data_IF_468094266516
#
_entry.id   IF_468094266516
#
_cell.length_a   1.000
_cell.length_b   1.000
_cell.length_c   1.000
_cell.angle_alpha   90.00
_cell.angle_beta   90.00
_cell.angle_gamma   90.00
#
_symmetry.space_group_name_H-M   'P 1'
#
loop_
_entity.id
_entity.type
_entity.pdbx_description
1 polymer ?
#
# COMPACT_ATOMS: atom_id res chain seq x y z
N UNK A 1 -9.48 3.54 18.39
CA UNK A 1 -8.48 2.83 18.17
C UNK A 1 -8.83 1.77 17.70
N UNK A 2 -9.36 0.77 17.69
CA UNK A 2 -10.02 -0.54 17.79
C UNK A 2 -10.69 -0.86 16.48
N UNK A 3 -11.32 0.79 16.17
CA UNK A 3 -12.01 0.62 14.25
C UNK A 3 -11.24 1.06 13.31
N UNK A 4 -10.49 1.78 13.63
CA UNK A 4 -9.79 2.43 12.49
C UNK A 4 -8.65 1.34 12.25
N UNK A 5 -8.37 0.64 12.89
CA UNK A 5 -7.55 -0.71 12.28
C UNK A 5 -8.36 -1.72 11.34
N UNK A 6 -9.36 -1.55 11.50
CA UNK A 6 -10.61 -1.82 10.80
C UNK A 6 -10.09 -2.02 9.08
N UNK A 7 -9.63 -0.94 8.93
CA UNK A 7 -9.63 0.07 7.61
C UNK A 7 -7.90 -1.17 6.98
N UNK A 8 -7.57 -1.75 7.65
CA UNK A 8 -6.43 -2.17 6.85
C UNK A 8 -6.65 -3.47 6.35
N UNK A 9 -7.97 -3.82 6.73
CA UNK A 9 -8.00 -5.19 5.64
C UNK A 9 -8.78 -4.45 4.46
N UNK A 10 -10.17 -3.81 4.22
CA UNK A 10 -10.14 -3.52 2.66
C UNK A 10 -8.74 -2.91 1.83
N UNK A 11 -8.11 -2.26 2.82
CA UNK A 11 -6.35 -1.83 1.87
C UNK A 11 -5.69 -2.75 1.88
N UNK A 12 -5.80 -3.60 2.67
CA UNK A 12 -4.63 -5.15 2.26
C UNK A 12 -5.25 -5.58 1.14
N UNK A 13 -6.65 -6.12 1.21
CA UNK A 13 -7.20 -6.66 -0.06
C UNK A 13 -7.45 -6.20 -1.12
N UNK A 14 -7.12 -4.34 -1.87
CA UNK A 14 -7.20 -3.54 -2.92
C UNK A 14 -6.18 -4.03 -3.80
N UNK A 15 -4.97 -4.64 -2.92
CA UNK A 15 -3.87 -5.20 -4.19
C UNK A 15 -4.05 -6.83 -4.81
N UNK A 16 -4.57 -8.07 -4.35
CA UNK A 16 -5.19 -8.75 -4.63
C UNK A 16 -6.17 -8.55 -5.57
N UNK A 17 -7.07 -7.79 -5.71
CA UNK A 17 -8.49 -6.97 -6.13
C UNK A 17 -8.08 -6.71 -7.18
N UNK A 18 -6.75 -5.66 -7.40
CA UNK A 18 -6.71 -4.77 -8.53
C UNK A 18 -6.12 -5.73 -9.43
N UNK A 19 -4.94 -6.76 -9.09
CA UNK A 19 -4.86 -7.65 -10.12
C UNK A 19 -5.99 -8.35 -10.48
N UNK A 20 -6.28 -9.18 -9.86
CA UNK A 20 -7.33 -9.69 -10.58
C UNK A 20 -8.10 -8.87 -11.32
N UNK A 21 -8.46 -7.79 -11.40
CA UNK A 21 -9.34 -6.57 -11.89
C UNK A 21 -8.48 -6.54 -13.22
N UNK A 22 -7.25 -6.44 -13.59
CA UNK A 22 -6.43 -6.07 -14.36
C UNK A 22 -6.28 -7.68 -14.79
N UNK A 23 -5.95 -8.71 -14.56
CA UNK A 23 -6.41 -10.18 -15.34
C UNK A 23 -7.69 -10.39 -16.15
N UNK A 24 -8.61 -10.00 -15.34
CA UNK A 24 -9.81 -10.31 -15.87
C UNK A 24 -10.30 -9.38 -17.18
N UNK A 25 -9.73 -8.08 -17.13
CA UNK A 25 -9.60 -6.85 -18.14
C UNK A 25 -9.09 -7.24 -19.31
N UNK A 26 -8.14 -7.56 -18.84
CA UNK A 26 -7.14 -8.07 -20.16
C UNK A 26 -7.35 -9.67 -21.02
N UNK A 27 -7.80 -10.94 -19.80
CA UNK A 27 -7.81 -11.93 -20.48
C UNK A 27 -9.67 -12.43 -20.92
N UNK A 28 -10.28 -11.65 -20.23
CA UNK A 28 -11.80 -12.09 -20.31
C UNK A 28 -12.26 -13.91 -19.55
N UNK A 29 -10.73 -13.79 -18.71
CA UNK A 29 -11.46 -14.97 -17.96
C UNK A 29 -10.61 -15.10 -16.48
N UNK A 30 -11.19 -15.26 -15.34
CA UNK A 30 -10.40 -15.45 -14.88
C UNK A 30 -10.16 -17.08 -13.58
N UNK A 31 -8.77 -17.89 -13.62
CA UNK A 31 -8.86 -19.05 -13.47
C UNK A 31 -8.96 -19.00 -11.60
N UNK A 32 -9.05 -20.30 -11.26
CA UNK A 32 -8.59 -20.41 -9.69
C UNK A 32 -7.39 -20.34 -9.02
N UNK A 33 -6.42 -20.53 -10.12
CA UNK A 33 -5.10 -20.42 -10.19
C UNK A 33 -4.46 -18.74 -10.24
N UNK A 34 -5.20 -17.98 -11.04
CA UNK A 34 -5.09 -16.48 -10.97
C UNK A 34 -5.40 -16.06 -9.78
N UNK A 35 -6.82 -16.44 -9.06
CA UNK A 35 -6.96 -16.04 -7.65
C UNK A 35 -6.37 -16.36 -6.84
N UNK A 36 -5.22 -17.90 -6.71
CA UNK A 36 -4.64 -17.99 -5.77
C UNK A 36 -3.50 -17.77 -5.82
N UNK A 37 -2.65 -17.30 -6.87
CA UNK A 37 -1.87 -16.75 -7.24
C UNK A 37 -1.74 -14.88 -6.46
N UNK A 38 -2.73 -14.42 -6.70
CA UNK A 38 -2.97 -12.86 -6.27
C UNK A 38 -2.58 -12.93 -5.01
N UNK A 39 -2.91 -13.94 -4.03
CA UNK A 39 -2.68 -14.05 -2.59
C UNK A 39 -1.35 -13.77 -2.12
N UNK A 40 -0.40 -13.84 -3.20
CA UNK A 40 0.89 -13.20 -2.30
C UNK A 40 0.90 -11.83 -2.32
N UNK A 41 -0.21 -10.71 -3.03
CA UNK A 41 -0.03 -9.79 -2.30
C UNK A 41 -0.87 -9.35 -0.77
N UNK A 42 -0.92 -10.17 -0.36
CA UNK A 42 -1.90 -9.87 0.55
C UNK A 42 -0.90 -9.56 2.17
N UNK A 43 -0.02 -10.40 2.11
CA UNK A 43 0.78 -9.91 2.97
C UNK A 43 1.47 -8.30 3.25
N UNK A 44 1.55 -8.05 1.62
CA UNK A 44 2.42 -6.88 1.52
C UNK A 44 1.20 -5.72 1.60
N UNK A 45 -0.09 -5.45 1.19
CA UNK A 45 -1.00 -4.85 1.25
C UNK A 45 -1.75 -4.74 3.14
N UNK A 46 -1.13 -5.46 3.96
CA UNK A 46 -1.43 -5.52 4.92
C UNK A 46 -0.74 -5.27 6.00
N UNK A 47 0.48 -5.25 5.95
CA UNK A 47 1.75 -4.54 6.22
C UNK A 47 1.97 -2.98 6.05
N UNK A 48 1.63 -3.00 4.64
CA UNK A 48 1.32 -1.47 4.06
C UNK A 48 0.72 -0.61 4.87
N UNK A 49 -0.36 -1.60 4.75
CA UNK A 49 -1.90 -1.21 5.37
C UNK A 49 -1.72 -0.49 7.20
N UNK A 50 -1.52 -1.52 7.92
CA UNK A 50 -1.23 -1.10 9.02
C UNK A 50 -0.09 -0.10 9.65
N UNK A 51 1.01 -0.12 8.68
CA UNK A 51 1.62 1.45 8.77
C UNK A 51 0.85 2.31 7.97
N UNK A 52 -0.01 2.77 6.81
CA UNK A 52 -0.71 3.55 6.48
C UNK A 52 -2.03 4.50 8.08
N UNK A 53 -2.58 2.80 8.29
CA UNK A 53 -3.63 3.62 9.33
C UNK A 53 -3.14 3.98 10.74
N UNK A 54 -2.04 3.47 11.18
CA UNK A 54 -1.11 3.70 12.69
C UNK A 54 -0.73 4.90 12.22
N UNK A 55 0.03 5.27 10.58
CA UNK A 55 0.64 6.74 10.63
C UNK A 55 -0.64 8.13 10.97
N UNK A 56 -1.86 7.56 9.99
CA UNK A 56 -3.31 8.42 10.38
C UNK A 56 -4.18 8.30 11.52
N UNK A 57 -4.05 7.32 12.05
CA UNK A 57 -4.12 7.66 13.75
C UNK A 57 -3.46 8.86 14.58
N UNK A 58 -2.19 8.67 14.14
CA UNK A 58 -1.21 9.89 14.70
C UNK A 58 -1.42 11.37 13.97
N UNK A 59 -1.95 11.62 12.63
CA UNK A 59 -2.20 12.37 12.17
C UNK A 59 -3.35 13.89 12.78
N UNK A 60 -2.40 14.37 13.00
CA UNK A 60 -3.30 15.74 14.23
C UNK A 60 -4.26 15.97 13.10
N UNK A 61 -3.97 16.84 12.24
CA UNK A 61 -4.43 17.71 11.08
C UNK A 61 -4.58 17.04 9.41
N UNK A 62 -5.81 17.70 9.10
CA UNK A 62 -6.08 17.45 7.95
C UNK A 62 -4.96 17.26 6.51
N UNK A 63 -4.42 18.18 6.73
CA UNK A 63 -3.18 18.46 6.08
C UNK A 63 -2.08 17.16 6.03
N UNK A 64 -1.73 16.73 7.06
CA UNK A 64 -0.98 15.87 7.06
C UNK A 64 -1.80 14.28 7.33
N UNK A 65 -3.03 14.39 7.18
CA UNK A 65 -3.63 13.07 6.56
C UNK A 65 -3.56 12.62 4.97
N UNK A 66 -4.03 14.33 4.62
CA UNK A 66 -3.80 13.77 2.80
C UNK A 66 -2.63 13.87 2.34
N UNK A 67 -1.37 14.37 2.54
CA UNK A 67 0.31 14.57 2.58
C UNK A 67 0.51 12.99 2.41
N UNK A 68 0.00 12.52 4.16
CA UNK A 68 0.11 10.80 4.01
C UNK A 68 -0.01 10.11 2.96
N UNK A 69 -1.34 10.07 3.20
CA UNK A 69 -2.44 9.23 1.69
C UNK A 69 -1.76 9.46 0.32
N UNK A 70 -1.08 10.49 0.12
CA UNK A 70 -0.77 11.02 -0.98
C UNK A 70 0.72 10.17 -1.15
N UNK A 71 1.50 10.30 -0.58
CA UNK A 71 2.36 9.94 -0.60
C UNK A 71 2.60 8.48 -0.69
N UNK A 72 1.77 7.64 -0.03
CA UNK A 72 1.29 5.93 0.19
C UNK A 72 0.67 5.85 -1.65
N UNK A 73 -0.34 6.70 -2.43
CA UNK A 73 -0.38 6.59 -3.35
C UNK A 73 0.31 7.09 -4.48
N UNK A 74 1.66 7.81 -4.65
CA UNK A 74 2.65 8.01 -5.46
C UNK A 74 3.65 6.82 -5.57
N UNK A 75 3.80 6.21 -4.22
CA UNK A 75 4.52 5.03 -3.80
C UNK A 75 3.89 3.99 -5.02
N UNK A 76 2.39 3.71 -4.69
CA UNK A 76 1.58 2.75 -5.02
C UNK A 76 2.29 1.97 -6.61
N UNK A 77 2.51 2.82 -7.48
CA UNK A 77 2.86 2.31 -9.11
C UNK A 77 4.30 1.79 -8.90
N UNK A 78 5.28 2.48 -7.71
CA UNK A 78 6.54 1.50 -7.88
C UNK A 78 6.35 0.26 -7.41
N UNK A 79 6.09 0.43 -5.76
CA UNK A 79 5.47 -1.02 -5.10
C UNK A 79 4.63 -2.03 -6.21
N UNK A 80 3.39 -1.74 -7.26
CA UNK A 80 3.03 -2.15 -7.68
C UNK A 80 4.32 -3.18 -8.95
N UNK A 81 4.81 -2.21 -9.93
CA UNK A 81 5.82 -2.73 -10.55
C UNK A 81 6.87 -3.51 -10.12
N UNK A 82 7.22 -3.08 -9.04
CA UNK A 82 8.43 -3.44 -8.25
C UNK A 82 8.33 -5.36 -7.31
N UNK A 83 6.70 -5.04 -7.02
CA UNK A 83 6.27 -6.61 -7.00
C UNK A 83 6.04 -7.29 -8.11
N UNK A 84 5.87 -7.16 -9.12
CA UNK A 84 5.50 -7.86 -10.02
C UNK A 84 6.68 -8.11 -10.77
N UNK A 85 7.74 -7.60 -10.93
CA UNK A 85 9.26 -7.89 -11.08
C UNK A 85 9.76 -8.51 -10.37
N UNK A 86 9.53 -8.23 -9.30
CA UNK A 86 10.22 -9.06 -8.22
C UNK A 86 10.50 -10.65 -7.97
N UNK A 87 9.07 -11.07 -8.70
CA UNK A 87 8.89 -12.70 -8.70
C UNK A 87 10.02 -13.28 -10.04
N UNK A 88 10.72 -12.53 -10.09
CA UNK A 88 12.07 -13.01 -11.68
C UNK A 88 13.19 -13.33 -10.52
N UNK A 89 13.51 -12.54 -9.57
CA UNK A 89 14.57 -12.02 -8.71
C UNK A 89 14.47 -13.00 -7.49
N UNK A 90 13.37 -12.80 -6.87
CA UNK A 90 12.91 -13.60 -5.33
C UNK A 90 12.08 -14.86 -5.45
N UNK A 91 11.64 -15.41 -4.18
CA UNK A 91 10.61 -15.91 -3.51
C UNK A 91 9.66 -14.77 -3.83
N UNK A 92 8.24 -14.96 -4.62
CA UNK A 92 7.33 -14.32 -4.69
C UNK A 92 6.91 -13.61 -3.15
N UNK A 93 6.48 -14.23 -2.40
CA UNK A 93 6.37 -12.89 -0.78
C UNK A 93 7.39 -12.55 -0.66
N UNK A 94 8.63 -13.07 -0.45
CA UNK A 94 9.78 -12.35 -0.21
C UNK A 94 10.50 -10.60 -1.45
N UNK A 95 9.66 -11.07 -2.34
CA UNK A 95 9.82 -9.75 -3.40
C UNK A 95 8.89 -8.53 -3.37
N UNK A 96 7.16 -9.45 -2.84
CA UNK A 96 6.23 -8.12 -2.84
C UNK A 96 6.28 -7.61 -1.91
N UNK A 97 7.26 -8.14 -0.78
CA UNK A 97 7.31 -7.72 0.38
C UNK A 97 8.14 -6.28 0.72
N UNK A 98 9.77 -7.15 -0.47
CA UNK A 98 11.18 -5.67 -0.24
C UNK A 98 10.25 -4.66 -1.44
N UNK A 99 9.74 -5.10 -2.49
CA UNK A 99 9.70 -3.48 -3.45
C UNK A 99 8.11 -3.47 -3.19
N UNK A 100 7.02 -4.60 -2.88
CA UNK A 100 6.01 -3.29 -2.51
C UNK A 100 5.73 -2.87 -1.46
N UNK A 101 5.32 -3.82 -0.08
CA UNK A 101 5.88 -2.95 1.24
C UNK A 101 6.34 -1.86 1.65
N UNK A 102 7.55 -2.56 1.69
CA UNK A 102 8.57 -1.04 1.68
C UNK A 102 8.47 -0.21 0.86
N UNK A 103 8.09 -0.15 -0.33
CA UNK A 103 8.10 0.93 -1.24
C UNK A 103 7.10 1.91 -0.41
N UNK A 104 5.84 1.60 -0.29
CA UNK A 104 4.54 1.55 0.16
C UNK A 104 4.58 1.96 1.75
N UNK A 105 5.59 2.21 2.45
CA UNK A 105 5.27 2.29 3.80
C UNK A 105 6.68 3.26 3.52
N UNK A 106 7.36 3.47 2.97
CA UNK A 106 8.42 4.37 2.94
C UNK A 106 7.62 5.79 1.75
N UNK A 107 6.72 5.85 1.26
CA UNK A 107 5.75 6.53 0.53
C UNK A 107 4.70 7.13 1.81
N UNK A 108 4.56 6.18 3.07
CA UNK A 108 3.68 6.87 3.59
C UNK A 108 4.23 7.47 4.72
N UNK A 109 5.54 6.74 5.27
CA UNK A 109 6.14 7.47 6.01
C UNK A 109 6.72 9.35 5.38
N UNK A 110 7.15 9.58 4.29
CA UNK A 110 7.76 10.54 3.25
C UNK A 110 6.41 11.15 3.79
N UNK A 111 5.10 10.97 3.28
CA UNK A 111 3.92 11.75 2.91
C UNK A 111 4.03 12.33 4.40
N UNK A 112 3.31 11.47 5.70
CA UNK A 112 3.76 11.91 6.95
C UNK A 112 4.73 12.99 7.24
N UNK A 113 5.84 12.85 7.05
CA UNK A 113 6.73 13.56 7.40
C UNK A 113 6.45 14.87 7.18
N UNK A 114 6.57 15.42 5.34
CA UNK A 114 5.89 16.27 4.75
C UNK A 114 4.77 16.95 5.53
N UNK A 115 3.86 16.59 5.74
CA UNK A 115 2.78 16.66 6.48
C UNK A 115 2.96 17.29 8.00
N UNK A 116 3.65 16.87 8.77
CA UNK A 116 4.44 17.47 9.96
C UNK A 116 5.30 18.82 9.73
N UNK A 117 5.83 18.90 8.84
CA UNK A 117 6.68 19.83 8.50
C UNK A 117 6.13 21.04 7.84
N UNK A 118 4.96 20.94 7.01
CA UNK A 118 3.95 22.00 6.56
C UNK A 118 3.21 22.76 7.57
N UNK A 119 2.95 21.73 8.80
CA UNK A 119 2.64 22.72 9.56
C UNK A 119 2.98 23.25 10.45
N UNK A 120 4.27 22.87 10.80
CA UNK A 120 5.44 23.98 11.79
C UNK A 120 5.67 25.15 11.42
N UNK A 121 5.74 24.93 10.13
CA UNK A 121 5.40 26.17 9.27
C UNK A 121 4.26 27.25 9.16
N UNK A 122 3.20 26.94 9.62
CA UNK A 122 1.99 27.49 9.60
C UNK A 122 1.87 27.84 10.99
N UNK A 123 2.84 27.86 12.14
CA UNK A 123 2.44 28.36 13.09
C UNK A 123 3.92 29.41 13.45
N UNK A 124 4.58 29.66 12.44
CA UNK A 124 5.61 30.78 12.39
C UNK A 124 5.80 31.82 11.72
#
# INVERSE_FOLDING_TARGET
>A
MRRTYLWSIPIALAWPLSQNIIYATRFGQLSLDVLASSLVFVPMGLISALVLVYLLDRADTINQRICTIFGYLLASPFAYVGSLLSGLLLAPVVGTLVYGAAALTIGAVVGYAVGTLMQSRDLV
#
